data_IF_695294920072
#
_entry.id   IF_695294920072
#
_cell.length_a   1.000
_cell.length_b   1.000
_cell.length_c   1.000
_cell.angle_alpha   90.00
_cell.angle_beta   90.00
_cell.angle_gamma   90.00
#
_symmetry.space_group_name_H-M   'P 1'
#
loop_
_entity.id
_entity.type
_entity.pdbx_description
1 polymer ?
#
# COMPACT_ATOMS: atom_id res chain seq x y z
N UNK A 1 -15.60 8.56 1.99
CA UNK A 1 -15.07 7.96 1.23
C UNK A 1 -15.66 7.17 -0.14
N UNK A 2 -15.36 7.57 -1.64
CA UNK A 2 -15.60 6.78 -2.47
C UNK A 2 -14.91 5.42 -2.98
N UNK A 3 -15.31 4.63 -2.84
CA UNK A 3 -14.49 3.27 -4.04
C UNK A 3 -15.43 3.02 -5.20
N UNK A 4 -14.14 2.88 -5.78
CA UNK A 4 -14.75 2.40 -7.20
C UNK A 4 -14.25 0.60 -7.21
N UNK A 5 -15.43 -0.25 -7.53
CA UNK A 5 -15.09 -1.01 -8.05
C UNK A 5 -15.27 -1.52 -9.29
N UNK A 6 -14.20 -2.27 -9.95
CA UNK A 6 -14.18 -2.60 -11.04
C UNK A 6 -13.86 -3.78 -11.45
N UNK A 7 -14.99 -4.85 -11.98
CA UNK A 7 -15.02 -6.52 -11.85
C UNK A 7 -15.83 -6.66 -13.20
N UNK A 8 -15.56 -7.35 -14.51
CA UNK A 8 -16.23 -7.55 -15.52
C UNK A 8 -17.45 -8.51 -15.47
N UNK A 9 -17.78 -9.63 -14.16
CA UNK A 9 -19.04 -10.02 -13.13
C UNK A 9 -19.82 -9.18 -12.35
N UNK A 10 -21.17 -8.78 -12.69
CA UNK A 10 -21.74 -7.94 -12.14
C UNK A 10 -21.85 -8.36 -11.43
N UNK A 11 -22.36 -9.79 -10.52
CA UNK A 11 -22.18 -9.98 -9.21
C UNK A 11 -20.90 -10.11 -8.27
N UNK A 12 -19.99 -10.41 -8.82
CA UNK A 12 -18.93 -9.71 -8.08
C UNK A 12 -18.71 -7.92 -7.45
N UNK A 13 -19.26 -6.86 -8.53
CA UNK A 13 -19.23 -5.63 -8.48
C UNK A 13 -20.72 -5.70 -6.93
N UNK A 14 -21.30 -6.36 -7.13
CA UNK A 14 -22.52 -5.89 -6.24
C UNK A 14 -22.12 -6.67 -4.67
N UNK A 15 -21.73 -8.14 -4.91
CA UNK A 15 -21.17 -8.29 -3.71
C UNK A 15 -20.22 -7.39 -3.22
N UNK A 16 -19.25 -7.12 -3.50
CA UNK A 16 -18.25 -5.90 -2.90
C UNK A 16 -19.08 -4.81 -2.34
N UNK A 17 -19.75 -4.38 -3.38
CA UNK A 17 -20.37 -3.08 -2.88
C UNK A 17 -21.23 -2.85 -1.89
N UNK A 18 -22.20 -4.31 -2.10
CA UNK A 18 -23.08 -4.39 -0.28
C UNK A 18 -21.92 -4.26 0.85
N UNK A 19 -20.68 -4.97 0.84
CA UNK A 19 -19.69 -4.98 2.05
C UNK A 19 -19.41 -3.44 2.37
N UNK A 20 -19.17 -2.83 1.59
CA UNK A 20 -18.38 -1.39 1.45
C UNK A 20 -19.60 -0.37 1.78
N UNK A 21 -20.58 0.04 1.45
CA UNK A 21 -21.99 0.27 1.61
C UNK A 21 -22.30 0.09 3.34
N UNK A 22 -22.46 -1.15 3.77
CA UNK A 22 -22.33 -1.55 4.69
C UNK A 22 -21.04 -0.93 5.80
N UNK A 23 -19.99 -1.06 5.41
CA UNK A 23 -19.46 0.16 6.37
C UNK A 23 -19.10 1.01 6.21
N UNK A 24 -19.58 1.73 5.54
CA UNK A 24 -19.86 3.30 5.22
C UNK A 24 -19.73 4.17 4.37
N UNK A 25 -19.09 3.23 2.90
CA UNK A 25 -18.78 3.64 2.09
C UNK A 25 -19.13 4.27 0.94
N UNK A 26 -18.79 5.16 0.00
CA UNK A 26 -19.54 5.29 -1.81
C UNK A 26 -19.03 4.25 -2.20
N UNK A 27 -19.90 3.81 -3.25
CA UNK A 27 -19.36 3.39 -3.86
C UNK A 27 -19.37 3.71 -5.75
N UNK A 28 -18.57 3.49 -6.57
CA UNK A 28 -18.87 3.64 -7.98
C UNK A 28 -18.39 2.66 -8.53
N UNK A 29 -19.12 2.12 -9.58
CA UNK A 29 -18.94 1.33 -10.47
C UNK A 29 -18.27 1.30 -11.74
N UNK A 30 -17.53 -0.20 -12.47
CA UNK A 30 -16.81 -0.08 -13.36
C UNK A 30 -16.97 -1.78 -14.29
N UNK A 31 -17.04 -1.91 -15.29
CA UNK A 31 -16.98 -3.09 -15.95
C UNK A 31 -15.41 -3.35 -16.72
N UNK A 32 -14.55 -2.58 -16.70
CA UNK A 32 -13.49 -2.74 -17.59
C UNK A 32 -12.23 -1.57 -17.09
N UNK A 33 -11.20 -1.64 -17.60
CA UNK A 33 -10.69 -1.10 -17.68
C UNK A 33 -10.73 0.72 -18.47
N UNK A 34 -11.07 0.54 -19.23
CA UNK A 34 -11.45 1.67 -20.00
C UNK A 34 -12.94 2.54 -19.10
N UNK A 35 -13.35 1.84 -18.63
CA UNK A 35 -14.44 2.82 -18.11
C UNK A 35 -13.76 3.03 -16.58
N UNK A 36 -13.05 2.39 -15.99
CA UNK A 36 -12.47 2.54 -14.53
C UNK A 36 -11.70 4.14 -14.71
N UNK A 37 -10.77 3.95 -15.98
CA UNK A 37 -10.09 5.40 -16.32
C UNK A 37 -11.10 6.30 -16.81
N UNK A 38 -12.21 6.29 -17.13
CA UNK A 38 -12.80 7.41 -17.24
C UNK A 38 -13.66 7.99 -15.87
N UNK A 39 -13.71 6.94 -15.21
CA UNK A 39 -14.69 7.45 -13.70
C UNK A 39 -13.33 7.78 -12.73
N UNK A 40 -12.53 7.17 -12.98
CA UNK A 40 -10.77 8.09 -11.89
C UNK A 40 -11.07 9.52 -12.34
N UNK A 41 -10.86 9.63 -13.97
CA UNK A 41 -10.38 11.07 -14.79
C UNK A 41 -11.60 11.57 -14.36
N UNK A 42 -12.80 12.05 -13.83
CA UNK A 42 -13.82 12.71 -12.86
C UNK A 42 -13.27 13.16 -11.40
N UNK A 43 -12.06 12.51 -10.91
CA UNK A 43 -11.38 13.52 -9.54
C UNK A 43 -12.16 12.73 -8.18
N UNK A 44 -12.81 12.27 -8.17
CA UNK A 44 -14.25 11.80 -7.10
C UNK A 44 -13.64 10.57 -6.03
N UNK A 45 -12.61 9.71 -6.88
CA UNK A 45 -12.36 8.93 -6.30
C UNK A 45 -11.55 8.52 -5.23
N UNK A 46 -11.51 7.95 -3.97
CA UNK A 46 -10.57 7.85 -2.98
C UNK A 46 -9.74 6.71 -2.77
N UNK A 47 -10.38 5.72 -3.59
CA UNK A 47 -9.64 4.08 -3.56
C UNK A 47 -9.76 3.46 -4.63
N UNK A 48 -9.79 2.85 -5.64
CA UNK A 48 -10.07 1.72 -6.16
C UNK A 48 -9.54 0.19 -6.70
N UNK A 49 -10.47 -0.52 -6.34
CA UNK A 49 -10.77 -2.04 -6.37
C UNK A 49 -10.85 -2.57 -7.63
N UNK A 50 -9.59 -3.42 -8.31
CA UNK A 50 -9.38 -3.59 -9.23
C UNK A 50 -9.21 -4.87 -9.77
N UNK A 51 -10.09 -5.90 -10.45
CA UNK A 51 -9.77 -6.76 -10.78
C UNK A 51 -8.52 -6.86 -11.91
N UNK A 52 -7.86 -7.67 -11.94
CA UNK A 52 -7.13 -8.35 -13.08
C UNK A 52 -7.80 -8.16 -14.41
N UNK A 53 -8.61 -9.80 -14.25
CA UNK A 53 -8.84 -10.35 -15.65
C UNK A 53 -9.94 -9.70 -16.28
N UNK A 54 -10.12 -8.75 -17.19
CA UNK A 54 -11.55 -8.08 -17.62
C UNK A 54 -11.06 -8.04 -18.78
N UNK A 55 -11.77 -8.11 -19.76
CA UNK A 55 -12.69 -7.38 -21.46
C UNK A 55 -11.55 -6.22 -21.31
N UNK A 56 -11.15 -5.99 -22.99
CA UNK A 56 -10.99 -4.16 -23.49
C UNK A 56 -9.57 -3.96 -22.89
N UNK A 57 -9.67 -4.32 -21.97
CA UNK A 57 -8.82 -3.60 -20.87
C UNK A 57 -8.00 -3.86 -19.69
N UNK A 58 -7.13 -5.22 -19.57
CA UNK A 58 -6.83 -5.61 -17.75
C UNK A 58 -6.35 -4.83 -16.79
N UNK A 59 -6.72 -5.20 -15.51
CA UNK A 59 -6.67 -4.44 -14.76
C UNK A 59 -5.19 -3.50 -14.53
N UNK A 60 -4.37 -4.78 -14.65
CA UNK A 60 -2.86 -4.17 -14.85
C UNK A 60 -2.33 -2.64 -15.61
N UNK A 61 -2.40 -3.40 -16.61
CA UNK A 61 -2.29 -2.59 -18.04
C UNK A 61 -3.68 -1.00 -17.34
N UNK A 62 -4.66 -0.97 -17.13
CA UNK A 62 -5.51 -0.14 -16.58
C UNK A 62 -4.61 0.79 -15.46
N UNK A 63 -4.37 0.29 -14.46
CA UNK A 63 -3.22 0.34 -13.76
C UNK A 63 -2.28 1.20 -13.83
N UNK A 64 -1.11 0.95 -15.01
CA UNK A 64 0.07 1.29 -15.46
C UNK A 64 -0.41 2.61 -16.07
N UNK A 65 -1.54 2.52 -16.88
CA UNK A 65 -1.82 3.35 -17.54
C UNK A 65 -2.70 4.64 -16.43
N UNK A 66 -3.01 4.39 -15.48
CA UNK A 66 -3.74 4.98 -14.44
C UNK A 66 -2.14 6.28 -13.91
N UNK A 67 -0.87 5.40 -13.65
CA UNK A 67 -0.07 6.37 -13.44
C UNK A 67 0.53 7.01 -14.16
N UNK A 68 0.48 6.81 -15.52
CA UNK A 68 0.71 7.32 -16.61
C UNK A 68 0.44 8.90 -16.61
N UNK A 69 -0.96 8.74 -16.53
CA UNK A 69 -2.16 9.89 -16.63
C UNK A 69 -1.42 10.27 -15.13
N UNK A 70 -1.09 10.13 -14.13
CA UNK A 70 -0.31 11.17 -13.02
C UNK A 70 -1.57 10.86 -12.09
N UNK A 71 -2.58 9.84 -11.89
CA UNK A 71 -3.44 9.57 -11.13
C UNK A 71 -2.85 8.70 -9.89
N UNK A 72 -2.67 9.75 -8.64
CA UNK A 72 -2.18 8.99 -7.80
C UNK A 72 -3.14 8.11 -7.02
N UNK A 73 -4.55 8.01 -7.34
CA UNK A 73 -5.89 6.78 -6.61
C UNK A 73 -4.73 5.40 -5.85
N UNK A 74 -5.53 5.31 -5.04
CA UNK A 74 -4.71 3.95 -4.37
C UNK A 74 -5.72 3.08 -5.30
N UNK A 75 -5.11 1.84 -5.16
CA UNK A 75 -5.63 0.62 -6.02
C UNK A 75 -4.87 -0.94 -5.29
N UNK A 76 -6.13 -1.47 -4.87
CA UNK A 76 -6.34 -2.96 -4.77
C UNK A 76 -6.51 -3.79 -5.34
N UNK A 77 -5.40 -4.95 -6.04
CA UNK A 77 -5.52 -5.91 -7.08
C UNK A 77 -6.42 -6.77 -6.79
N UNK A 78 -7.77 -7.40 -7.22
CA UNK A 78 -7.99 -8.75 -7.33
C UNK A 78 -7.57 -9.84 -8.37
N UNK A 79 -7.13 -10.79 -8.07
CA UNK A 79 -6.41 -11.64 -8.92
C UNK A 79 -6.79 -13.34 -8.92
N UNK A 80 -6.56 -13.70 -9.73
CA UNK A 80 -6.75 -15.06 -9.59
C UNK A 80 -5.63 -16.53 -8.68
N UNK A 81 -5.87 -16.97 -8.15
CA UNK A 81 -4.93 -17.83 -7.69
C UNK A 81 -3.96 -18.64 -8.50
N UNK A 82 -2.48 -18.10 -8.45
CA UNK A 82 -1.77 -19.19 -9.09
C UNK A 82 -0.60 -17.98 -9.82
N UNK A 83 -1.44 -16.88 -10.62
CA UNK A 83 -0.40 -15.45 -11.00
C UNK A 83 0.88 -15.36 -10.70
N UNK A 84 1.75 -15.68 -9.91
CA UNK A 84 2.71 -15.13 -9.84
C UNK A 84 3.39 -14.27 -10.19
N UNK A 85 3.59 -13.88 -11.51
CA UNK A 85 3.24 -13.00 -12.36
C UNK A 85 3.03 -12.10 -12.43
N UNK A 86 1.70 -11.95 -11.94
CA UNK A 86 0.77 -10.71 -12.15
C UNK A 86 0.77 -9.84 -10.74
N UNK A 87 1.43 -10.88 -9.51
CA UNK A 87 2.07 -9.86 -8.38
C UNK A 87 2.92 -9.11 -8.74
N UNK A 88 4.17 -9.79 -9.22
CA UNK A 88 5.32 -9.17 -9.53
C UNK A 88 4.87 -7.92 -10.03
N UNK A 89 4.54 -8.05 -11.23
CA UNK A 89 4.46 -6.81 -12.33
C UNK A 89 2.96 -5.74 -11.47
N UNK A 90 2.45 -6.14 -11.04
CA UNK A 90 1.52 -5.65 -10.17
C UNK A 90 2.31 -4.99 -9.42
N UNK A 91 3.08 -5.24 -8.57
CA UNK A 91 4.07 -4.28 -7.64
C UNK A 91 4.74 -3.45 -8.31
N UNK A 92 5.47 -3.49 -9.70
CA UNK A 92 6.28 -2.76 -10.43
C UNK A 92 5.10 -1.78 -11.58
N UNK A 93 3.78 -2.20 -11.29
CA UNK A 93 2.64 -0.75 -11.77
C UNK A 93 2.60 -0.53 -10.62
N UNK A 94 2.77 -0.18 -8.87
CA UNK A 94 2.60 0.86 -8.49
C UNK A 94 1.09 0.40 -7.88
N UNK A 95 0.83 -1.18 -7.45
CA UNK A 95 -0.59 -0.90 -6.63
C UNK A 95 0.05 -0.82 -4.79
N UNK A 96 -1.39 -0.50 -4.48
CA UNK A 96 -1.23 -0.04 -2.58
C UNK A 96 -1.45 -1.71 -2.16
N UNK A 97 -1.85 -2.36 -2.64
CA UNK A 97 -1.84 -3.43 -1.99
C UNK A 97 -3.00 -5.05 -2.85
N UNK A 98 -2.98 -6.03 -2.49
CA UNK A 98 -3.05 -7.53 -3.78
C UNK A 98 -4.07 -8.53 -2.90
N UNK A 99 -4.77 -9.05 -3.28
CA UNK A 99 -6.09 -9.68 -3.03
C UNK A 99 -6.13 -10.96 -4.04
N UNK A 100 -6.29 -11.75 -3.36
CA UNK A 100 -6.33 -13.79 -4.08
C UNK A 100 -7.35 -14.13 -4.08
N UNK A 101 -8.27 -13.99 -5.55
CA UNK A 101 -9.39 -14.37 -5.37
C UNK A 101 -9.23 -16.43 -5.18
N UNK A 102 -9.73 -16.76 -4.51
CA UNK A 102 -11.35 -16.55 -3.80
C UNK A 102 -10.81 -15.54 -2.61
N UNK A 103 -11.30 -14.99 -2.00
CA UNK A 103 -11.36 -13.99 -0.98
C UNK A 103 -12.14 -13.87 0.24
N UNK A 104 -12.18 -13.91 1.38
CA UNK A 104 -13.36 -14.10 2.00
C UNK A 104 -14.09 -12.18 2.11
N UNK A 105 -15.18 -11.58 2.41
CA UNK A 105 -15.27 -9.96 2.49
C UNK A 105 -14.58 -9.76 3.98
N UNK A 106 -14.42 -10.54 4.51
CA UNK A 106 -13.53 -9.69 5.64
C UNK A 106 -12.32 -9.51 5.38
N UNK A 107 -11.35 -10.12 4.62
CA UNK A 107 -10.37 -10.05 4.50
C UNK A 107 -10.22 -8.66 3.47
N UNK A 108 -11.14 -8.37 2.55
CA UNK A 108 -11.21 -7.49 1.44
C UNK A 108 -11.17 -6.48 2.53
N UNK A 109 -12.35 -6.52 3.30
CA UNK A 109 -12.67 -5.26 4.10
C UNK A 109 -11.57 -4.57 5.06
N UNK A 110 -10.55 -5.57 5.71
CA UNK A 110 -9.73 -5.63 6.09
C UNK A 110 -8.79 -4.34 5.46
N UNK A 111 -8.20 -4.85 4.10
CA UNK A 111 -7.41 -4.40 3.18
C UNK A 111 -7.96 -3.08 2.88
N UNK A 112 -9.06 -2.94 2.34
CA UNK A 112 -9.66 -1.52 2.28
C UNK A 112 -9.76 -0.53 3.05
N UNK A 113 -9.60 -1.25 4.48
CA UNK A 113 -9.48 0.00 5.38
C UNK A 113 -8.01 0.16 6.15
N UNK A 114 -7.22 -0.69 5.80
CA UNK A 114 -5.39 -0.01 6.24
C UNK A 114 -5.30 0.40 4.95
N UNK A 115 -5.90 0.17 3.86
CA UNK A 115 -5.41 1.33 2.60
C UNK A 115 -5.92 2.71 2.92
N UNK A 116 -7.46 3.04 3.34
CA UNK A 116 -8.13 3.74 3.51
C UNK A 116 -7.66 4.76 4.55
N UNK A 117 -6.94 4.13 5.71
CA UNK A 117 -6.46 4.87 6.67
C UNK A 117 -5.30 5.72 6.33
N UNK A 118 -4.16 5.08 4.91
CA UNK A 118 -2.88 5.49 4.70
C UNK A 118 -3.34 6.89 3.73
N UNK A 119 -4.48 7.20 2.79
CA UNK A 119 -5.15 7.95 2.36
C UNK A 119 -5.81 9.06 2.80
N UNK A 120 -6.56 8.72 4.29
CA UNK A 120 -7.04 9.49 4.82
C UNK A 120 -6.74 9.44 6.48
N UNK A 121 -5.98 10.55 6.44
CA UNK A 121 -5.44 10.55 8.22
C UNK A 121 -6.30 11.01 9.13
N UNK A 122 -7.26 11.71 8.87
CA UNK A 122 -8.56 11.56 9.57
C UNK A 122 -9.38 10.58 10.17
N UNK A 123 -9.62 9.37 9.73
CA UNK A 123 -10.30 7.57 9.89
C UNK A 123 -9.07 7.28 11.01
N UNK A 124 -8.38 7.73 11.53
CA UNK A 124 -7.30 6.87 12.41
C UNK A 124 -7.27 7.52 13.77
N UNK A 125 -6.96 7.03 14.75
CA UNK A 125 -7.26 7.92 16.03
C UNK A 125 -5.41 7.20 16.08
N UNK A 126 -4.37 7.53 15.75
CA UNK A 126 -2.94 7.26 15.86
C UNK A 126 -2.84 8.80 15.57
N UNK A 127 -2.23 9.75 16.46
CA UNK A 127 -1.87 11.05 16.48
C UNK A 127 -0.37 10.81 16.30
N UNK A 128 0.03 9.53 16.00
CA UNK A 128 1.55 9.53 16.19
C UNK A 128 2.79 10.62 15.24
N UNK A 129 3.01 11.12 15.91
CA UNK A 129 4.07 11.81 15.14
C UNK A 129 5.95 11.18 15.53
N UNK A 130 6.54 10.97 14.72
CA UNK A 130 7.75 10.76 15.70
C UNK A 130 8.76 11.72 14.94
N UNK A 131 10.00 12.24 16.16
CA UNK A 131 10.56 13.02 15.74
C UNK A 131 12.27 12.97 16.16
N UNK A 132 13.06 13.03 15.41
CA UNK A 132 14.58 12.35 15.83
C UNK A 132 15.07 13.61 15.08
N UNK A 133 15.40 14.48 16.10
CA UNK A 133 16.25 15.55 15.27
C UNK A 133 15.05 16.50 14.25
N UNK A 134 15.76 16.38 12.88
CA UNK A 134 15.18 17.22 11.64
C UNK A 134 14.29 16.54 11.30
N UNK A 135 14.90 14.99 11.49
CA UNK A 135 13.50 13.78 10.84
C UNK A 135 12.22 13.83 11.09
N UNK A 136 11.23 14.21 11.02
CA UNK A 136 9.91 13.93 11.09
C UNK A 136 8.88 13.05 10.21
N UNK A 137 8.82 12.34 11.39
CA UNK A 137 7.77 11.03 10.45
C UNK A 137 6.50 11.59 10.81
N UNK A 138 5.57 11.90 9.86
CA UNK A 138 4.20 12.21 10.33
C UNK A 138 3.19 10.97 10.40
N UNK A 139 2.76 10.21 10.79
CA UNK A 139 1.93 8.76 10.35
C UNK A 139 0.36 9.02 10.13
N UNK A 140 -0.03 10.28 10.49
CA UNK A 140 -1.32 10.29 9.98
C UNK A 140 -1.23 10.87 8.66
N UNK A 141 -0.62 12.00 8.45
CA UNK A 141 -0.51 12.40 7.15
C UNK A 141 0.37 11.74 6.07
N UNK A 142 0.96 10.46 6.54
CA UNK A 142 2.14 9.85 5.43
C UNK A 142 2.89 9.96 4.91
N UNK A 143 3.94 10.97 5.88
CA UNK A 143 4.79 12.23 5.09
C UNK A 143 5.96 11.88 6.14
N UNK A 144 7.07 12.35 5.79
CA UNK A 144 8.32 12.51 5.92
C UNK A 144 9.17 13.56 5.15
N UNK A 145 9.52 14.19 6.61
CA UNK A 145 10.52 15.27 6.26
C UNK A 145 12.06 15.22 7.10
N UNK A 146 12.69 15.90 6.26
CA UNK A 146 14.17 15.76 7.00
C UNK A 146 14.48 17.20 6.39
N UNK A 147 15.00 18.05 7.21
CA UNK A 147 15.60 19.54 7.31
C UNK A 147 14.36 20.74 6.86
N UNK A 148 12.85 20.23 7.52
CA UNK A 148 11.84 21.33 6.76
C UNK A 148 11.29 20.64 5.72
N UNK A 149 12.04 19.68 4.29
CA UNK A 149 12.02 19.32 3.55
C UNK A 149 10.92 17.92 3.13
N UNK A 150 9.92 17.66 2.03
CA UNK A 150 9.68 16.32 2.38
C UNK A 150 10.09 15.56 1.13
N UNK A 151 10.38 13.74 2.01
CA UNK A 151 11.10 13.38 1.23
C UNK A 151 10.00 12.10 0.88
N UNK A 152 10.13 11.72 -0.67
CA UNK A 152 9.25 10.76 -0.90
C UNK A 152 10.07 9.56 -1.01
N UNK A 153 9.22 8.66 -0.69
CA UNK A 153 8.85 7.01 -0.56
C UNK A 153 7.81 6.52 -0.88
N UNK A 154 8.14 5.45 -1.31
CA UNK A 154 6.82 4.36 -1.83
C UNK A 154 6.07 3.80 -0.30
N UNK A 155 4.82 3.98 -0.50
CA UNK A 155 3.89 3.53 0.63
C UNK A 155 4.62 2.18 1.39
N UNK A 156 5.10 1.57 0.86
CA UNK A 156 5.76 0.23 1.45
C UNK A 156 7.21 0.89 2.24
N UNK A 157 8.49 1.65 1.93
CA UNK A 157 8.87 1.97 2.20
C UNK A 157 8.72 3.07 3.75
N UNK A 158 7.73 3.63 3.52
CA UNK A 158 6.58 4.70 4.66
C UNK A 158 6.84 3.43 5.66
N UNK A 159 5.78 2.45 4.99
CA UNK A 159 5.29 1.15 6.53
C UNK A 159 6.69 0.66 7.39
N UNK A 160 7.37 0.37 6.25
CA UNK A 160 9.11 -0.37 6.92
C UNK A 160 9.48 0.77 7.65
N UNK A 161 9.31 1.91 7.42
CA UNK A 161 10.15 2.92 8.52
C UNK A 161 9.48 3.17 9.95
N UNK A 162 8.38 3.21 9.55
CA UNK A 162 6.86 2.96 10.68
C UNK A 162 7.25 2.09 11.34
N UNK A 163 6.85 1.15 10.94
CA UNK A 163 7.44 -0.52 11.94
C UNK A 163 8.83 -0.33 12.50
N UNK A 164 9.46 -0.06 11.98
CA UNK A 164 11.29 -0.05 12.55
C UNK A 164 11.37 1.13 13.90
N UNK A 165 10.17 2.32 13.75
CA UNK A 165 10.55 3.23 14.38
C UNK A 165 9.43 2.77 15.61
N UNK A 166 8.78 2.54 15.64
CA UNK A 166 7.28 1.76 16.46
C UNK A 166 8.10 0.57 17.35
N UNK A 167 9.23 0.08 16.64
CA UNK A 167 9.84 -1.23 17.48
C UNK A 167 11.45 -0.36 17.67
N UNK A 168 11.58 0.93 18.06
CA UNK A 168 12.94 1.85 18.59
C UNK A 168 14.02 0.72 19.08
N UNK A 169 15.02 0.90 19.24
CA UNK A 169 15.73 0.10 19.96
C UNK A 169 15.49 -1.55 19.74
N UNK A 170 14.71 -2.36 19.16
CA UNK A 170 14.63 -3.39 19.25
C UNK A 170 15.02 -4.05 17.40
N UNK A 171 15.95 -5.10 17.82
CA UNK A 171 16.10 -5.61 16.36
C UNK A 171 14.71 -6.85 15.77
N UNK A 172 14.61 -6.17 14.89
CA UNK A 172 13.28 -7.50 14.17
C UNK A 172 14.31 -7.84 13.55
N UNK A 173 13.87 -9.26 13.44
CA UNK A 173 13.91 -10.47 12.15
C UNK A 173 13.59 -9.99 10.82
N UNK A 174 13.98 -10.27 9.55
CA UNK A 174 13.62 -10.40 8.57
C UNK A 174 12.19 -10.64 8.49
N UNK A 175 11.50 -11.95 8.30
CA UNK A 175 10.32 -12.44 8.41
C UNK A 175 9.96 -11.75 9.53
N UNK A 176 9.85 -11.17 10.85
CA UNK A 176 9.13 -10.52 11.46
C UNK A 176 8.69 -9.22 10.49
N UNK A 177 10.09 -8.56 10.03
CA UNK A 177 9.42 -7.25 9.46
C UNK A 177 8.27 -7.67 8.17
N UNK A 178 8.97 -8.26 7.43
CA UNK A 178 8.07 -9.05 6.32
C UNK A 178 6.36 -9.48 7.02
N UNK A 179 6.32 -10.00 7.70
CA UNK A 179 4.85 -10.23 8.31
C UNK A 179 4.15 -9.10 8.52
N UNK A 180 4.83 -8.03 9.12
CA UNK A 180 4.08 -6.88 9.70
C UNK A 180 4.09 -5.99 8.78
N UNK A 181 5.03 -5.57 7.93
CA UNK A 181 4.79 -4.83 6.17
C UNK A 181 3.85 -4.99 5.14
N UNK A 182 4.13 -6.81 4.91
CA UNK A 182 3.54 -7.08 3.49
C UNK A 182 2.49 -8.05 4.04
N UNK A 183 1.96 -8.29 5.53
CA UNK A 183 0.85 -9.35 6.03
C UNK A 183 1.46 -10.57 5.60
N UNK A 184 0.72 -12.00 6.32
CA UNK A 184 1.13 -13.52 6.35
C UNK A 184 0.71 -14.28 4.71
N UNK A 185 0.35 -13.60 4.30
CA UNK A 185 -0.18 -14.33 2.79
C UNK A 185 1.37 -13.81 2.18
N UNK A 186 2.10 -13.21 2.26
CA UNK A 186 3.49 -12.83 0.99
C UNK A 186 4.63 -14.32 1.10
N UNK A 187 4.40 -14.67 0.32
CA UNK A 187 5.23 -16.02 -0.16
C UNK A 187 6.96 -15.75 -1.11
N UNK A 188 7.03 -14.13 -0.76
CA UNK A 188 8.43 -13.63 -0.79
C UNK A 188 9.48 -13.80 -0.19
N UNK A 189 10.41 -14.07 -1.01
CA UNK A 189 12.03 -14.22 -0.23
C UNK A 189 12.04 -13.19 0.99
N UNK A 190 13.33 -13.37 1.86
CA UNK A 190 14.09 -11.84 2.88
C UNK A 190 14.38 -11.55 2.39
N UNK A 191 14.66 -11.30 1.20
CA UNK A 191 16.27 -10.42 0.25
C UNK A 191 14.86 -8.89 -0.44
N UNK A 192 13.86 -9.50 -0.06
CA UNK A 192 12.41 -7.96 -0.49
C UNK A 192 12.78 -7.10 0.87
N UNK A 193 13.05 -7.73 2.35
CA UNK A 193 13.13 -6.46 3.00
C UNK A 193 14.62 -5.82 2.67
N UNK A 194 15.57 -6.64 2.85
CA UNK A 194 16.95 -5.91 2.25
C UNK A 194 17.18 -4.72 1.24
N UNK A 195 16.09 -5.06 0.03
CA UNK A 195 16.04 -4.41 -1.15
C UNK A 195 15.10 -2.74 -0.54
N UNK A 196 13.91 -3.22 0.28
CA UNK A 196 13.62 -2.24 0.45
C UNK A 196 14.31 -0.98 1.73
N UNK A 197 15.01 -1.71 2.57
CA UNK A 197 15.88 -1.18 3.86
C UNK A 197 17.27 -0.38 2.76
N UNK A 198 17.14 -0.89 1.73
CA UNK A 198 18.69 -0.84 0.63
C UNK A 198 17.90 0.93 0.24
N UNK A 199 16.59 0.86 -0.66
CA UNK A 199 15.90 1.51 -0.90
C UNK A 199 15.98 3.19 0.47
N UNK A 200 15.18 2.98 1.25
CA UNK A 200 14.45 3.35 2.28
C UNK A 200 16.32 3.91 2.98
N UNK A 201 17.01 3.60 3.57
CA UNK A 201 18.20 4.02 3.68
C UNK A 201 18.85 5.34 2.71
N UNK A 202 18.80 5.17 1.26
CA UNK A 202 19.10 5.99 0.57
C UNK A 202 17.84 7.31 0.18
N UNK A 203 17.15 6.98 0.48
CA UNK A 203 15.76 8.47 0.96
C UNK A 203 15.66 8.86 1.87
N UNK A 204 16.46 8.52 3.21
CA UNK A 204 17.13 8.86 4.39
C UNK A 204 17.60 9.78 4.35
N UNK A 205 19.06 9.78 3.34
CA UNK A 205 20.07 10.67 3.33
C UNK A 205 20.87 10.42 4.68
N UNK A 206 21.15 11.28 5.17
CA UNK A 206 22.45 11.46 6.60
C UNK A 206 21.66 11.06 8.03
N UNK A 207 20.52 10.36 7.85
CA UNK A 207 19.66 9.65 8.91
C UNK A 207 19.61 7.83 8.09
N UNK A 208 20.07 7.71 7.07
CA UNK A 208 20.19 6.41 7.02
C UNK A 208 20.75 5.65 8.34
N UNK A 209 21.57 6.25 8.60
CA UNK A 209 22.56 5.30 9.63
C UNK A 209 21.53 5.04 10.82
N UNK A 210 20.12 5.56 10.83
CA UNK A 210 19.62 5.58 12.04
C UNK A 210 18.81 3.80 11.94
N UNK A 211 18.76 3.87 10.80
CA UNK A 211 18.44 2.09 10.10
C UNK A 211 19.42 0.79 10.64
N UNK A 212 19.72 0.95 11.44
CA UNK A 212 21.16 -0.41 11.74
C UNK A 212 20.92 -2.00 11.08
N UNK A 213 22.41 -2.41 10.60
CA UNK A 213 22.17 -3.95 9.93
C UNK A 213 22.43 -4.75 11.54
N UNK A 214 21.17 -5.81 11.76
CA UNK A 214 21.87 -6.47 12.82
C UNK A 214 22.14 -8.02 12.90
N UNK A 215 23.68 -8.46 12.21
CA UNK A 215 23.96 -9.34 12.00
C UNK A 215 23.34 -10.49 12.17
N UNK A 216 22.77 -11.41 11.42
CA UNK A 216 22.28 -12.95 11.68
C UNK A 216 20.96 -12.81 12.31
N UNK A 217 20.26 -11.51 12.62
CA UNK A 217 18.77 -10.90 12.93
C UNK A 217 18.01 -10.65 11.93
N UNK A 218 18.82 -9.70 11.52
CA UNK A 218 17.75 -8.20 10.88
C UNK A 218 18.18 -7.43 10.94
N UNK A 219 17.16 -5.82 11.06
CA UNK A 219 17.12 -4.98 11.43
C UNK A 219 16.72 -3.91 12.56
N UNK A 220 17.08 -2.90 12.76
CA UNK A 220 16.94 -1.88 13.84
C UNK A 220 16.77 -0.59 13.63
N UNK A 221 16.15 0.49 14.31
CA UNK A 221 15.73 1.78 14.16
C UNK A 221 16.62 2.08 15.59
N UNK A 222 18.12 2.93 15.13
CA UNK A 222 18.21 3.46 16.67
C UNK A 222 18.55 5.20 16.23
N UNK A 223 18.24 5.84 16.53
CA UNK A 223 18.13 7.16 16.25
C UNK A 223 19.46 7.54 16.79
N UNK A 224 20.63 8.80 16.46
CA UNK A 224 21.45 8.74 16.94
C UNK A 224 21.09 10.61 17.29
N UNK A 225 21.45 10.56 18.88
CA UNK A 225 21.28 11.83 19.02
C UNK A 225 21.92 13.02 19.00
#
# INVERSE_FOLDING_TARGET
MKILVVDDEPRIRELIGQYLTVAGYETAYAKDGIEALNVVAKGDIDLCILDVMMPFMDGITCLKEMRTRGFKTPVIILSAKGEEYDKITGFDAGTDDYVVKPFSPKELMARVKAVAMRTNPDLGENNEKYIFGDLIIDVPSHSIKINGEYVSVTPKEFDLLVCLVQNKGVALSRERILLKVWNYDYFGEDRTVDTHIKMLRSHLKDYRDCIETVWGVGYKFEPKE
#
